data_IF_373271019884
#
_entry.id   IF_373271019884
#
_cell.length_a   1.000
_cell.length_b   1.000
_cell.length_c   1.000
_cell.angle_alpha   90.00
_cell.angle_beta   90.00
_cell.angle_gamma   90.00
#
_symmetry.space_group_name_H-M   'P 1'
#
loop_
_entity.id
_entity.type
_entity.pdbx_description
1 polymer ?
#
# COMPACT_ATOMS: atom_id res chain seq x y z
N UNK A 1 48.72 -15.53 -49.64
CA UNK A 1 47.65 -16.40 -48.70
C UNK A 1 47.79 -15.32 -47.56
N UNK A 2 47.11 -14.95 -46.88
CA UNK A 2 46.47 -14.17 -45.67
C UNK A 2 45.15 -13.63 -45.14
N UNK A 3 44.26 -13.71 -45.08
CA UNK A 3 43.32 -13.15 -44.87
C UNK A 3 43.60 -11.91 -43.55
N UNK A 4 42.91 -10.73 -43.88
CA UNK A 4 42.43 -9.83 -42.21
C UNK A 4 41.51 -9.84 -41.61
N UNK A 5 41.35 -9.91 -40.40
CA UNK A 5 40.55 -9.88 -39.42
C UNK A 5 38.80 -8.98 -39.66
N UNK A 6 37.91 -10.08 -39.18
CA UNK A 6 36.64 -9.61 -38.85
C UNK A 6 36.69 -10.23 -37.37
N UNK A 7 36.75 -8.21 -36.62
CA UNK A 7 36.65 -8.20 -35.00
C UNK A 7 34.74 -8.04 -35.00
N UNK A 8 34.23 -9.11 -34.72
CA UNK A 8 32.95 -8.76 -34.23
C UNK A 8 33.51 -8.34 -32.89
N UNK A 9 33.11 -6.82 -32.86
CA UNK A 9 33.16 -6.68 -31.08
C UNK A 9 31.26 -7.30 -30.36
N UNK A 10 31.12 -8.40 -29.55
CA UNK A 10 30.21 -8.30 -28.86
C UNK A 10 30.22 -8.20 -27.71
N UNK A 11 29.99 -7.08 -27.09
CA UNK A 11 29.31 -6.33 -26.06
C UNK A 11 28.42 -7.33 -25.21
N UNK A 12 29.18 -8.34 -24.31
CA UNK A 12 28.73 -9.00 -23.80
C UNK A 12 29.01 -7.94 -22.18
N UNK A 13 27.51 -7.63 -21.94
CA UNK A 13 27.62 -7.11 -20.39
C UNK A 13 28.02 -7.86 -19.05
N UNK A 14 29.12 -8.21 -18.71
CA UNK A 14 29.73 -9.19 -17.38
C UNK A 14 28.92 -8.56 -16.37
N UNK A 15 27.36 -8.95 -15.96
CA UNK A 15 27.15 -9.06 -14.46
C UNK A 15 28.00 -10.56 -13.93
N UNK A 16 28.61 -9.99 -12.67
CA UNK A 16 29.74 -10.51 -12.03
C UNK A 16 28.90 -12.14 -11.83
N UNK A 17 30.20 -12.70 -11.53
CA UNK A 17 29.66 -14.39 -11.18
C UNK A 17 29.22 -14.44 -10.02
N UNK A 18 27.86 -14.54 -9.70
CA UNK A 18 26.95 -15.06 -8.22
C UNK A 18 27.69 -16.01 -8.14
N UNK A 19 28.14 -15.96 -7.04
CA UNK A 19 29.40 -17.26 -6.01
C UNK A 19 28.52 -18.61 -5.61
N UNK A 20 28.61 -19.67 -6.50
CA UNK A 20 27.92 -20.72 -6.72
C UNK A 20 28.30 -21.27 -4.68
N UNK A 21 27.54 -20.58 -3.98
CA UNK A 21 27.19 -21.59 -2.65
C UNK A 21 25.57 -21.07 -2.01
N UNK A 22 25.28 -20.25 -3.10
CA UNK A 22 23.71 -20.32 -2.51
C UNK A 22 22.67 -21.63 -2.97
N UNK A 23 22.99 -22.73 -1.86
CA UNK A 23 22.23 -23.61 -1.34
C UNK A 23 20.50 -22.78 -1.86
N UNK A 24 19.99 -23.51 -2.44
CA UNK A 24 18.32 -22.61 -3.37
C UNK A 24 17.81 -22.94 -2.08
N UNK A 25 17.16 -21.50 -1.83
CA UNK A 25 16.57 -21.34 -0.43
C UNK A 25 14.96 -21.83 -1.14
N UNK A 26 15.14 -23.75 -0.31
CA UNK A 26 13.77 -24.48 -0.76
C UNK A 26 12.94 -23.47 0.71
N UNK A 27 12.25 -22.93 -0.27
CA UNK A 27 10.37 -22.39 0.11
C UNK A 27 10.94 -22.50 1.75
N UNK A 28 11.29 -21.26 2.69
CA UNK A 28 11.45 -21.83 3.94
C UNK A 28 10.17 -21.87 4.63
N UNK A 29 9.99 -22.82 4.92
CA UNK A 29 8.48 -23.52 5.89
C UNK A 29 8.35 -21.87 6.50
N UNK A 30 7.83 -21.37 5.75
CA UNK A 30 7.05 -20.15 7.12
C UNK A 30 6.35 -20.68 8.29
N UNK A 31 6.25 -21.72 8.53
CA UNK A 31 5.38 -22.25 8.98
C UNK A 31 5.43 -21.92 10.26
N UNK A 32 4.10 -21.31 11.07
CA UNK A 32 4.00 -21.16 12.56
C UNK A 32 4.56 -23.03 13.13
N UNK A 33 4.98 -22.56 14.45
CA UNK A 33 5.40 -23.90 15.14
C UNK A 33 4.08 -24.59 15.31
N UNK A 34 3.41 -26.00 15.02
CA UNK A 34 2.44 -26.25 14.88
C UNK A 34 2.09 -26.44 17.04
N UNK A 35 3.27 -26.90 17.57
CA UNK A 35 3.79 -26.92 18.83
C UNK A 35 3.75 -25.41 19.45
N UNK A 36 3.83 -24.17 19.52
CA UNK A 36 3.84 -23.00 19.78
C UNK A 36 3.09 -21.71 18.63
N UNK A 37 2.28 -21.81 18.97
CA UNK A 37 1.10 -20.75 17.71
C UNK A 37 1.82 -19.39 18.13
N UNK A 38 2.19 -18.76 19.15
CA UNK A 38 2.48 -17.85 19.25
C UNK A 38 3.97 -17.74 18.91
N UNK A 39 4.89 -17.96 18.07
CA UNK A 39 6.01 -18.16 17.78
C UNK A 39 5.83 -17.62 16.12
N UNK A 40 6.59 -16.78 16.28
CA UNK A 40 6.78 -16.41 14.47
C UNK A 40 8.39 -16.75 14.17
N UNK A 41 9.06 -16.05 12.95
CA UNK A 41 9.78 -16.75 12.31
C UNK A 41 10.48 -15.20 11.43
N UNK A 42 11.83 -15.62 11.83
CA UNK A 42 12.68 -14.31 11.78
C UNK A 42 12.87 -14.05 10.37
N UNK A 43 13.41 -13.09 9.72
CA UNK A 43 14.55 -12.65 8.55
C UNK A 43 15.27 -11.55 8.80
N UNK A 44 16.17 -11.65 7.24
CA UNK A 44 17.51 -11.56 7.60
C UNK A 44 17.29 -10.12 6.64
N UNK A 45 16.31 -10.01 5.48
CA UNK A 45 15.97 -8.94 4.90
C UNK A 45 14.95 -7.76 5.13
N UNK A 46 15.31 -6.66 4.77
CA UNK A 46 14.09 -5.70 5.15
C UNK A 46 12.72 -5.76 4.00
N UNK A 47 13.59 -5.45 2.97
CA UNK A 47 12.76 -5.79 1.28
C UNK A 47 12.14 -6.80 1.12
N UNK A 48 13.38 -7.21 1.42
CA UNK A 48 13.20 -9.00 0.14
C UNK A 48 13.11 -8.43 -0.98
N UNK A 49 13.43 -7.29 -1.68
CA UNK A 49 13.51 -6.35 -3.10
C UNK A 49 14.53 -5.72 -2.63
N UNK A 50 15.01 -4.84 -3.88
CA UNK A 50 15.89 -3.83 -4.46
C UNK A 50 15.00 -2.58 -4.84
N UNK A 51 14.10 -2.53 -4.77
CA UNK A 51 12.73 -1.61 -5.05
C UNK A 51 12.36 -1.18 -3.69
N UNK A 52 13.02 0.27 -2.99
CA UNK A 52 12.53 0.92 -2.20
C UNK A 52 11.43 1.66 -1.98
N UNK A 53 11.04 2.45 -3.17
CA UNK A 53 10.31 3.58 -3.22
C UNK A 53 9.57 2.94 -4.31
N UNK A 54 7.72 3.33 -4.16
CA UNK A 54 6.54 3.09 -5.52
C UNK A 54 6.63 5.09 -5.08
N UNK A 55 7.01 5.85 -6.38
CA UNK A 55 6.04 6.72 -6.46
C UNK A 55 4.53 6.96 -6.45
N UNK A 56 3.99 7.83 -5.90
CA UNK A 56 2.52 8.28 -5.58
C UNK A 56 1.82 9.10 -6.90
N UNK A 57 2.73 9.67 -7.69
CA UNK A 57 2.44 10.54 -8.94
C UNK A 57 2.83 9.89 -10.11
N UNK A 58 2.27 9.88 -11.23
CA UNK A 58 2.29 9.30 -12.32
C UNK A 58 2.44 7.73 -12.75
N UNK A 59 1.69 7.03 -11.99
CA UNK A 59 0.98 6.34 -12.41
C UNK A 59 0.37 5.88 -13.44
N UNK A 60 0.74 4.37 -14.58
CA UNK A 60 -0.26 4.59 -15.54
C UNK A 60 -1.27 3.45 -15.19
N UNK A 61 -2.37 3.61 -15.48
CA UNK A 61 -3.36 2.59 -14.94
C UNK A 61 -3.82 2.37 -16.33
N UNK A 62 -4.95 1.17 -16.40
CA UNK A 62 -5.25 0.59 -18.07
C UNK A 62 -7.03 1.31 -17.87
N UNK A 63 -7.18 1.61 -19.02
CA UNK A 63 -8.51 2.27 -19.04
C UNK A 63 -8.61 2.30 -20.78
N UNK A 64 -9.78 1.76 -21.10
CA UNK A 64 -10.09 1.57 -22.41
C UNK A 64 -9.58 1.14 -23.79
N UNK A 65 -8.25 0.44 -23.25
CA UNK A 65 -7.14 -0.26 -24.26
C UNK A 65 -6.06 0.90 -24.18
N UNK A 66 -6.01 1.72 -23.50
CA UNK A 66 -4.78 2.81 -23.42
C UNK A 66 -3.87 2.81 -21.82
N UNK A 67 -3.40 3.23 -21.35
CA UNK A 67 -2.52 3.63 -20.39
C UNK A 67 -2.95 5.31 -20.16
N UNK A 68 -3.42 5.70 -19.23
CA UNK A 68 -3.45 6.27 -18.49
C UNK A 68 -2.82 7.38 -17.28
N UNK A 69 -2.07 8.41 -17.40
CA UNK A 69 -1.75 8.77 -16.07
C UNK A 69 -2.84 8.88 -14.80
N UNK A 70 -2.14 8.53 -13.76
CA UNK A 70 -2.97 8.62 -12.44
C UNK A 70 -1.94 9.10 -11.32
N UNK A 71 -2.52 9.43 -10.37
CA UNK A 71 -2.16 9.55 -8.94
C UNK A 71 -2.91 8.40 -7.60
N UNK A 72 -1.62 7.54 -7.50
CA UNK A 72 -1.68 6.60 -6.36
C UNK A 72 -2.12 7.03 -5.08
N UNK A 73 -2.41 6.92 -3.96
CA UNK A 73 -2.52 7.03 -2.53
C UNK A 73 -2.91 5.64 -1.90
N UNK A 74 -2.24 5.30 -0.51
CA UNK A 74 -2.80 4.28 0.12
C UNK A 74 -3.92 4.84 1.05
N UNK A 75 -4.67 3.59 0.98
CA UNK A 75 -6.37 3.64 1.79
C UNK A 75 -5.67 2.62 2.41
N UNK A 76 -5.82 2.48 3.82
CA UNK A 76 -5.21 0.76 4.71
C UNK A 76 -3.80 0.48 3.87
N UNK A 77 -4.60 -1.26 3.70
CA UNK A 77 -3.53 -1.63 3.09
C UNK A 77 -3.54 -1.96 1.50
N UNK A 78 -4.49 -1.15 1.04
CA UNK A 78 -4.84 -0.49 -0.63
C UNK A 78 -4.17 0.15 -1.33
N UNK A 79 -3.41 -0.16 -2.01
CA UNK A 79 -2.64 0.47 -3.52
C UNK A 79 -4.67 0.93 -4.10
N UNK A 80 -4.77 2.50 -3.98
CA UNK A 80 -6.05 3.01 -4.50
C UNK A 80 -5.50 4.29 -6.23
N UNK A 81 -5.95 4.17 -6.69
CA UNK A 81 -5.59 4.58 -8.23
C UNK A 81 -6.63 6.04 -8.59
N UNK A 82 -6.15 7.08 -8.55
CA UNK A 82 -6.99 7.93 -9.24
C UNK A 82 -6.36 8.53 -10.56
N UNK A 83 -7.47 7.88 -11.59
CA UNK A 83 -7.28 8.48 -12.99
C UNK A 83 -8.24 9.59 -12.79
N UNK A 84 -7.30 11.08 -13.54
CA UNK A 84 -8.56 12.31 -14.00
C UNK A 84 -9.29 11.69 -15.09
N UNK A 85 -10.80 12.43 -15.06
CA UNK A 85 -11.03 12.25 -16.35
C UNK A 85 -11.05 13.79 -17.07
N UNK A 86 -11.35 14.25 -17.86
CA UNK A 86 -11.55 14.77 -19.02
C UNK A 86 -12.24 15.02 -19.94
N UNK A 87 -13.33 15.58 -20.78
CA UNK A 87 -13.96 15.95 -21.59
C UNK A 87 -13.22 15.70 -22.85
N UNK A 88 -12.85 14.88 -23.71
CA UNK A 88 -11.97 14.88 -25.19
C UNK A 88 -13.28 15.56 -26.29
N UNK A 89 -13.31 16.22 -27.10
CA UNK A 89 -12.98 16.79 -28.41
C UNK A 89 -14.70 17.55 -28.84
N UNK A 90 -15.07 17.88 -29.49
CA UNK A 90 -16.65 18.91 -29.64
C UNK A 90 -17.11 18.14 -30.62
N UNK A 91 -18.35 18.00 -30.55
CA UNK A 91 -19.62 17.68 -31.53
C UNK A 91 -20.37 18.97 -31.92
N UNK A 92 -21.15 18.92 -32.67
CA UNK A 92 -22.09 20.00 -32.93
C UNK A 92 -22.87 20.20 -32.13
N UNK A 93 -23.30 19.05 -31.23
CA UNK A 93 -24.33 19.29 -29.75
C UNK A 93 -23.30 20.55 -29.06
N UNK A 94 -22.20 20.39 -29.14
CA UNK A 94 -21.77 22.32 -28.35
C UNK A 94 -21.66 23.18 -28.77
N UNK A 95 -21.97 23.11 -30.03
CA UNK A 95 -22.06 24.42 -30.57
C UNK A 95 -23.03 25.54 -30.57
N UNK A 96 -23.12 26.62 -31.15
CA UNK A 96 -24.43 27.55 -30.61
C UNK A 96 -25.46 26.90 -31.78
N UNK A 97 -26.83 26.88 -31.83
CA UNK A 97 -27.63 26.80 -32.33
C UNK A 97 -28.24 28.33 -32.69
N UNK A 98 -28.65 28.00 -34.27
CA UNK A 98 -28.85 28.96 -35.32
C UNK A 98 -30.04 28.95 -35.14
N UNK A 99 -31.33 30.03 -36.01
CA UNK A 99 -32.37 30.26 -35.65
C UNK A 99 -33.09 28.98 -36.31
N UNK A 100 -34.50 29.07 -35.83
CA UNK A 100 -35.06 27.61 -36.00
C UNK A 100 -34.97 26.45 -35.49
N UNK A 101 -33.95 26.25 -34.67
CA UNK A 101 -33.28 24.72 -34.32
C UNK A 101 -34.49 24.28 -33.54
N UNK A 102 -34.57 22.93 -33.43
CA UNK A 102 -36.07 22.28 -32.99
C UNK A 102 -35.43 22.42 -30.92
N UNK A 103 -36.57 22.50 -30.46
CA UNK A 103 -36.74 22.61 -29.20
C UNK A 103 -37.03 21.52 -28.51
N UNK A 104 -36.46 20.84 -28.64
CA UNK A 104 -36.12 19.44 -27.84
C UNK A 104 -34.50 18.24 -27.41
N UNK A 105 -34.74 17.46 -27.15
CA UNK A 105 -33.82 16.37 -26.34
C UNK A 105 -33.20 15.79 -27.65
N UNK A 106 -33.76 15.82 -28.95
CA UNK A 106 -33.48 15.60 -30.69
C UNK A 106 -32.09 16.47 -30.64
N UNK A 107 -32.13 17.49 -30.48
CA UNK A 107 -31.86 18.65 -31.26
C UNK A 107 -29.73 18.53 -31.30
N UNK A 108 -29.38 18.97 -32.18
CA UNK A 108 -27.86 18.54 -32.72
C UNK A 108 -26.77 20.12 -32.11
N UNK A 109 -27.78 20.86 -31.19
CA UNK A 109 -26.92 21.80 -30.83
C UNK A 109 -27.28 22.37 -29.16
N UNK A 110 -26.50 23.31 -29.19
CA UNK A 110 -26.69 24.59 -27.40
C UNK A 110 -26.70 23.48 -26.46
N UNK A 111 -26.08 22.57 -26.64
CA UNK A 111 -25.83 22.20 -25.28
C UNK A 111 -24.24 22.21 -24.43
N UNK A 112 -24.22 22.46 -22.94
CA UNK A 112 -22.97 22.22 -22.57
C UNK A 112 -22.98 21.03 -22.06
N UNK A 113 -21.21 21.13 -21.44
CA UNK A 113 -20.77 19.54 -20.65
C UNK A 113 -21.54 20.45 -19.18
N UNK A 114 -22.24 19.40 -18.66
CA UNK A 114 -23.05 19.52 -17.31
C UNK A 114 -21.52 19.08 -16.32
N UNK A 115 -21.17 17.51 -16.92
CA UNK A 115 -20.23 16.77 -15.81
C UNK A 115 -20.14 15.56 -16.48
N UNK A 116 -19.29 14.75 -15.60
CA UNK A 116 -18.60 13.65 -16.07
C UNK A 116 -19.74 12.53 -14.68
N UNK A 117 -19.58 11.04 -15.21
CA UNK A 117 -19.80 10.13 -13.67
C UNK A 117 -19.13 8.59 -14.25
N UNK A 118 -18.94 8.39 -13.55
CA UNK A 118 -18.48 7.02 -13.01
C UNK A 118 -19.75 5.93 -12.68
N UNK A 119 -19.70 4.54 -12.97
CA UNK A 119 -20.53 3.79 -12.88
C UNK A 119 -19.95 2.09 -13.06
N UNK A 120 -20.66 1.35 -12.64
CA UNK A 120 -20.47 0.03 -13.15
C UNK A 120 -20.97 -0.69 -14.44
N UNK A 121 -19.93 -1.11 -15.24
CA UNK A 121 -20.29 -1.62 -16.74
C UNK A 121 -21.27 -2.41 -16.47
N UNK A 122 -22.40 -2.17 -17.21
CA UNK A 122 -23.31 -3.25 -18.33
C UNK A 122 -24.41 -2.81 -16.66
N UNK A 123 -24.61 -1.90 -15.84
CA UNK A 123 -25.54 -1.72 -14.42
C UNK A 123 -26.68 -0.34 -14.87
N UNK A 124 -27.64 -0.43 -14.59
CA UNK A 124 -28.27 0.19 -14.84
C UNK A 124 -28.42 1.99 -14.33
N UNK A 125 -28.53 3.14 -14.69
CA UNK A 125 -27.95 4.52 -13.93
C UNK A 125 -29.15 4.95 -14.56
N UNK A 126 -29.11 6.08 -13.14
CA UNK A 126 -30.13 7.03 -13.33
C UNK A 126 -30.06 8.60 -12.71
N UNK A 127 -30.05 8.97 -14.41
CA UNK A 127 -29.39 10.85 -13.63
C UNK A 127 -30.81 11.66 -13.36
N UNK A 128 -31.17 12.29 -12.53
CA UNK A 128 -32.24 12.89 -12.35
C UNK A 128 -31.91 14.57 -12.25
N UNK A 129 -32.60 15.38 -12.76
CA UNK A 129 -32.42 16.82 -12.09
C UNK A 129 -33.57 17.46 -10.61
N UNK A 130 -32.64 17.71 -9.89
CA UNK A 130 -33.11 18.33 -8.54
C UNK A 130 -32.02 19.08 -7.72
N UNK A 131 -32.14 19.67 -6.76
CA UNK A 131 -31.44 20.21 -5.96
C UNK A 131 -31.39 18.97 -4.50
N UNK A 132 -30.44 18.69 -4.01
CA UNK A 132 -30.10 17.72 -2.74
C UNK A 132 -30.28 17.69 -1.82
N UNK A 133 -31.82 19.25 -1.86
CA UNK A 133 -31.88 19.78 0.02
C UNK A 133 -33.05 20.39 -0.07
N UNK A 134 -33.95 20.08 -1.19
CA UNK A 134 -35.97 20.54 -1.07
C UNK A 134 -37.00 20.27 -1.57
N UNK A 135 -37.91 20.21 -0.74
CA UNK A 135 -39.74 19.32 -1.32
C UNK A 135 -39.95 20.15 -2.61
N UNK A 136 -39.33 20.64 -3.58
CA UNK A 136 -39.86 20.89 -4.73
C UNK A 136 -38.78 21.33 -5.61
N UNK A 137 -38.58 20.19 -6.26
CA UNK A 137 -37.95 20.22 -7.29
C UNK A 137 -37.43 21.07 -8.44
N UNK A 138 -36.70 22.32 -8.54
CA UNK A 138 -36.99 23.84 -9.42
C UNK A 138 -36.05 23.85 -10.44
N UNK A 139 -35.89 22.46 -11.67
CA UNK A 139 -35.78 22.71 -12.89
C UNK A 139 -36.46 24.00 -13.73
N UNK A 140 -35.52 24.76 -14.26
CA UNK A 140 -35.76 25.95 -14.86
C UNK A 140 -35.41 25.70 -16.11
N UNK A 141 -36.45 26.59 -17.60
CA UNK A 141 -36.01 27.00 -18.55
C UNK A 141 -36.09 25.17 -19.70
N UNK A 142 -37.49 24.74 -18.72
CA UNK A 142 -37.34 23.14 -19.76
C UNK A 142 -36.53 22.44 -19.68
N UNK A 143 -35.55 22.29 -19.08
CA UNK A 143 -34.02 21.65 -19.53
C UNK A 143 -34.21 20.22 -19.87
N UNK A 144 -33.21 19.98 -20.99
CA UNK A 144 -32.54 18.62 -21.49
C UNK A 144 -31.42 18.15 -20.69
N UNK A 145 -31.39 17.03 -20.80
CA UNK A 145 -29.79 15.74 -20.81
C UNK A 145 -30.16 14.80 -22.23
N UNK A 146 -28.41 14.98 -22.53
CA UNK A 146 -28.29 14.09 -23.19
C UNK A 146 -26.76 13.36 -22.31
N UNK A 147 -27.09 11.68 -22.52
CA UNK A 147 -25.91 11.08 -22.00
C UNK A 147 -24.95 10.34 -22.83
N UNK A 148 -23.39 10.26 -22.88
CA UNK A 148 -22.81 9.58 -24.08
C UNK A 148 -21.99 9.20 -23.04
N UNK A 149 -21.36 7.96 -23.92
CA UNK A 149 -20.61 7.13 -23.42
C UNK A 149 -19.46 7.58 -23.31
N UNK A 150 -18.03 7.41 -22.73
CA UNK A 150 -17.04 7.47 -22.13
C UNK A 150 -16.88 8.99 -21.88
N UNK A 151 -15.38 9.54 -22.68
CA UNK A 151 -14.84 11.07 -21.77
C UNK A 151 -15.77 11.79 -23.66
N UNK A 152 -16.38 11.37 -24.01
CA UNK A 152 -16.43 12.42 -25.44
C UNK A 152 -18.44 13.08 -25.40
N UNK A 153 -18.50 14.24 -26.27
CA UNK A 153 -19.64 14.52 -26.47
C UNK A 153 -20.04 13.68 -27.38
N UNK A 154 -21.28 13.65 -27.52
CA UNK A 154 -22.13 13.26 -28.40
C UNK A 154 -23.43 13.34 -29.09
N UNK A 155 -23.37 13.15 -29.86
CA UNK A 155 -24.98 13.57 -30.78
C UNK A 155 -26.21 12.57 -30.55
N UNK A 156 -27.22 13.09 -30.57
CA UNK A 156 -28.44 12.19 -30.42
C UNK A 156 -28.46 10.88 -31.26
N UNK A 157 -28.88 9.77 -31.03
CA UNK A 157 -28.80 8.36 -31.56
C UNK A 157 -27.10 8.42 -32.47
N UNK A 158 -26.42 8.82 -32.42
CA UNK A 158 -25.00 8.98 -32.79
C UNK A 158 -24.13 8.09 -32.30
N UNK A 159 -22.93 7.44 -32.43
CA UNK A 159 -21.99 6.92 -31.75
C UNK A 159 -21.61 7.23 -30.68
N UNK A 160 -21.71 6.74 -29.61
CA UNK A 160 -21.73 6.99 -28.15
C UNK A 160 -22.77 7.60 -27.29
N UNK A 161 -23.79 7.37 -28.03
CA UNK A 161 -25.40 8.07 -27.34
C UNK A 161 -25.56 7.00 -26.48
N UNK A 162 -26.38 7.42 -25.28
CA UNK A 162 -26.72 6.46 -24.44
C UNK A 162 -28.47 6.92 -24.17
N UNK A 163 -28.58 8.05 -23.85
CA UNK A 163 -29.94 8.13 -23.69
C UNK A 163 -29.97 9.77 -23.83
N UNK A 164 -31.17 10.22 -23.75
CA UNK A 164 -31.41 11.50 -23.50
C UNK A 164 -33.10 11.71 -22.83
N UNK A 165 -33.16 12.87 -22.11
CA UNK A 165 -34.76 13.19 -21.45
C UNK A 165 -34.45 14.88 -21.60
N UNK A 166 -35.77 15.07 -21.63
CA UNK A 166 -36.29 15.99 -21.36
C UNK A 166 -37.26 16.32 -20.10
N UNK A 167 -37.41 17.65 -19.48
CA UNK A 167 -38.54 18.02 -18.68
C UNK A 167 -39.84 18.70 -19.53
N UNK A 168 -40.89 18.06 -18.95
CA UNK A 168 -42.62 19.02 -18.89
C UNK A 168 -42.02 20.73 -19.12
N UNK A 169 -42.84 20.91 -19.68
CA UNK A 169 -43.15 22.81 -19.68
C UNK A 169 -43.78 22.82 -17.59
N UNK A 170 -44.35 21.93 -17.29
CA UNK A 170 -44.69 22.51 -15.83
C UNK A 170 -43.74 22.82 -14.56
N UNK A 171 -43.80 23.34 -14.20
CA UNK A 171 -43.00 24.07 -12.80
C UNK A 171 -42.94 22.93 -11.68
N UNK A 172 -41.99 22.21 -11.21
CA UNK A 172 -41.53 20.34 -10.52
C UNK A 172 -41.41 19.44 -11.32
N UNK A 173 -41.39 19.56 -13.02
CA UNK A 173 -41.01 18.03 -13.52
C UNK A 173 -39.06 18.66 -14.18
N UNK A 174 -38.29 17.84 -13.39
CA UNK A 174 -37.00 18.09 -14.27
C UNK A 174 -36.51 16.51 -14.93
N UNK A 175 -36.22 16.67 -16.13
CA UNK A 175 -35.75 15.45 -16.72
C UNK A 175 -34.96 14.26 -15.71
N UNK A 176 -35.46 13.16 -15.89
CA UNK A 176 -35.04 12.33 -15.75
C UNK A 176 -34.82 11.05 -16.84
N UNK A 177 -33.16 10.24 -16.79
CA UNK A 177 -33.09 9.66 -17.79
C UNK A 177 -32.44 8.27 -17.14
N UNK A 178 -32.36 7.59 -17.61
CA UNK A 178 -32.08 6.13 -17.69
C UNK A 178 -31.24 5.28 -18.62
N UNK A 179 -29.97 4.84 -18.49
CA UNK A 179 -29.27 4.09 -19.65
C UNK A 179 -28.52 2.97 -18.76
N UNK A 180 -27.93 2.28 -19.49
CA UNK A 180 -27.25 1.08 -19.39
C UNK A 180 -25.41 1.51 -19.38
N UNK A 181 -24.90 1.58 -17.78
CA UNK A 181 -23.48 1.70 -17.78
C UNK A 181 -22.54 1.28 -18.82
N UNK A 182 -22.07 2.41 -20.01
CA UNK A 182 -21.00 1.56 -21.14
C UNK A 182 -19.55 0.74 -20.35
N UNK A 183 -18.87 0.00 -20.90
CA UNK A 183 -18.05 -1.09 -20.53
C UNK A 183 -16.42 -0.29 -20.14
N UNK A 184 -16.32 0.95 -20.87
CA UNK A 184 -15.26 2.28 -20.10
C UNK A 184 -16.09 2.37 -18.16
N UNK A 185 -17.10 1.87 -18.13
CA UNK A 185 -17.51 2.90 -16.81
C UNK A 185 -17.34 4.31 -16.39
N UNK A 186 -17.66 4.70 -17.90
CA UNK A 186 -17.94 6.34 -17.57
C UNK A 186 -18.34 7.18 -18.68
N UNK A 187 -19.30 7.94 -18.45
CA UNK A 187 -20.05 8.73 -19.43
C UNK A 187 -19.78 10.17 -19.31
N UNK A 188 -20.33 10.64 -19.84
CA UNK A 188 -20.61 12.57 -20.12
C UNK A 188 -21.92 12.76 -19.93
N UNK A 189 -22.41 13.46 -19.38
CA UNK A 189 -23.65 14.47 -19.23
C UNK A 189 -23.58 15.95 -19.87
N UNK A 190 -24.21 15.97 -20.95
CA UNK A 190 -24.39 17.12 -22.05
C UNK A 190 -26.00 17.59 -21.13
N UNK A 191 -26.09 19.16 -20.72
CA UNK A 191 -26.89 19.57 -20.57
C UNK A 191 -27.19 20.93 -21.13
N UNK A 192 -29.11 21.59 -21.28
CA UNK A 192 -29.42 22.52 -22.07
C UNK A 192 -30.70 23.14 -21.94
N UNK A 193 -30.64 24.27 -22.38
CA UNK A 193 -32.53 24.51 -22.30
C UNK A 193 -32.92 23.84 -23.21
N UNK A 194 -34.54 23.79 -23.22
CA UNK A 194 -35.51 23.26 -24.12
C UNK A 194 -35.90 23.43 -25.28
N UNK A 195 -35.86 24.88 -25.20
CA UNK A 195 -35.45 26.19 -26.57
C UNK A 195 -34.39 26.11 -26.60
N UNK A 196 -33.51 26.06 -27.53
CA UNK A 196 -32.56 26.88 -27.58
C UNK A 196 -32.33 28.40 -27.60
N UNK A 197 -31.12 29.06 -26.57
CA UNK A 197 -30.82 30.73 -26.53
C UNK A 197 -31.85 30.64 -25.38
N UNK A 198 -32.70 30.28 -24.43
CA UNK A 198 -33.69 30.46 -23.39
C UNK A 198 -32.37 30.05 -21.91
N UNK A 199 -32.78 31.09 -21.00
CA UNK A 199 -32.41 30.76 -19.70
C UNK A 199 -32.77 29.35 -18.79
N UNK A 200 -31.93 28.84 -18.42
CA UNK A 200 -32.91 27.47 -18.12
C UNK A 200 -31.32 27.07 -16.61
N UNK A 201 -31.93 26.56 -15.05
CA UNK A 201 -31.21 26.02 -14.52
C UNK A 201 -31.50 24.63 -14.20
N UNK A 202 -30.58 23.61 -14.10
CA UNK A 202 -30.77 22.25 -13.30
C UNK A 202 -29.53 22.21 -12.89
N UNK A 203 -29.29 21.30 -11.55
CA UNK A 203 -28.43 20.28 -10.88
C UNK A 203 -28.40 18.67 -10.93
N UNK A 204 -27.68 17.74 -12.35
CA UNK A 204 -28.16 16.28 -12.39
C UNK A 204 -27.38 16.20 -10.89
N UNK A 205 -28.07 15.16 -10.78
CA UNK A 205 -27.52 14.22 -9.56
C UNK A 205 -27.61 12.52 -10.00
N UNK A 206 -27.01 11.99 -9.48
CA UNK A 206 -27.07 10.21 -9.74
C UNK A 206 -27.20 9.71 -8.03
N UNK A 207 -27.98 8.72 -8.19
CA UNK A 207 -28.27 7.87 -6.96
C UNK A 207 -27.14 6.37 -7.21
N UNK A 208 -27.06 5.80 -8.62
CA UNK A 208 -27.00 4.55 -8.83
C UNK A 208 -25.50 4.61 -9.67
N UNK A 209 -24.90 6.13 -9.76
CA UNK A 209 -23.19 6.13 -10.08
C UNK A 209 -22.98 7.13 -8.89
N UNK A 210 -21.57 7.70 -9.41
CA UNK A 210 -20.94 8.56 -8.82
C UNK A 210 -20.46 9.88 -9.92
N UNK A 211 -21.88 10.74 -9.50
CA UNK A 211 -21.92 12.25 -10.14
C UNK A 211 -22.32 13.25 -9.60
N UNK A 212 -21.27 14.55 -9.92
CA UNK A 212 -20.43 14.68 -11.30
C UNK A 212 -19.56 14.23 -10.47
N UNK A 213 -18.44 14.02 -11.37
CA UNK A 213 -17.07 13.30 -10.49
C UNK A 213 -15.82 13.97 -11.75
N UNK A 214 -14.80 14.20 -11.30
CA UNK A 214 -13.31 14.75 -12.32
C UNK A 214 -12.36 13.27 -12.16
N UNK A 215 -13.20 12.22 -11.61
CA UNK A 215 -12.08 11.26 -11.48
C UNK A 215 -12.70 9.88 -11.96
N UNK A 216 -11.83 8.69 -12.22
CA UNK A 216 -12.08 7.84 -11.41
C UNK A 216 -11.28 6.94 -10.79
N UNK A 217 -11.94 6.22 -10.05
CA UNK A 217 -10.83 5.64 -8.81
C UNK A 217 -10.56 3.59 -8.91
N UNK A 218 -9.92 3.38 -9.13
CA UNK A 218 -9.39 2.17 -9.61
C UNK A 218 -8.98 1.55 -8.33
N UNK A 219 -8.95 0.31 -8.16
CA UNK A 219 -9.28 -0.56 -7.08
C UNK A 219 -8.93 -2.08 -7.02
N UNK A 220 -8.11 -2.58 -6.67
CA UNK A 220 -7.55 -4.18 -6.46
C UNK A 220 -7.69 -4.56 -7.62
N UNK A 221 -8.26 -5.81 -8.30
CA UNK A 221 -7.84 -5.90 -9.77
C UNK A 221 -8.27 -5.13 -10.60
N UNK A 222 -8.84 -3.91 -10.33
CA UNK A 222 -8.82 -2.86 -11.50
C UNK A 222 -7.65 -2.24 -12.34
N UNK A 223 -5.96 -2.42 -10.63
CA UNK A 223 -4.73 -1.92 -11.17
C UNK A 223 -4.33 -3.37 -11.79
N UNK A 224 -4.73 -3.93 -12.66
CA UNK A 224 -3.80 -5.49 -13.16
C UNK A 224 -3.48 -4.43 -14.55
N UNK A 225 -2.54 -4.77 -15.01
CA UNK A 225 -1.51 -3.96 -15.52
C UNK A 225 -1.05 -2.49 -15.70
N UNK A 226 -1.75 -2.40 -14.34
CA UNK A 226 -0.97 -0.50 -13.83
C UNK A 226 0.76 -0.34 -13.68
N UNK A 227 1.43 0.32 -14.22
CA UNK A 227 2.38 0.42 -14.66
C UNK A 227 2.84 1.61 -13.18
N UNK A 228 3.40 1.03 -12.20
CA UNK A 228 3.70 2.06 -10.83
C UNK A 228 5.65 2.65 -10.90
N UNK A 229 5.78 3.42 -11.00
CA UNK A 229 7.27 4.64 -11.32
C UNK A 229 8.25 4.62 -9.92
N UNK A 230 9.45 4.30 -9.89
CA UNK A 230 9.94 4.39 -9.13
C UNK A 230 10.62 5.53 -9.39
N UNK A 231 11.60 6.14 -8.08
CA UNK A 231 12.48 7.26 -8.49
C UNK A 231 13.51 7.53 -9.39
N UNK A 232 13.23 8.19 -10.69
CA UNK A 232 14.36 8.52 -11.51
C UNK A 232 15.28 8.05 -12.36
N UNK A 233 15.34 6.82 -12.16
CA UNK A 233 16.47 5.76 -12.86
C UNK A 233 16.23 4.32 -12.85
N UNK A 234 14.88 3.78 -12.30
CA UNK A 234 14.57 2.17 -12.67
C UNK A 234 13.91 2.18 -13.26
N UNK A 235 13.70 0.87 -14.09
CA UNK A 235 12.66 0.52 -14.80
C UNK A 235 11.05 0.56 -14.00
N UNK A 236 10.19 0.72 -14.87
CA UNK A 236 8.75 0.66 -14.42
C UNK A 236 8.55 -0.18 -13.95
N UNK A 237 7.73 -0.45 -12.98
CA UNK A 237 7.27 -1.99 -12.85
C UNK A 237 5.49 -2.01 -12.85
N UNK A 238 5.10 -3.53 -12.94
CA UNK A 238 4.15 -3.79 -13.67
C UNK A 238 3.34 -4.66 -12.89
N UNK A 239 2.26 -4.35 -12.22
CA UNK A 239 1.02 -5.05 -11.41
C UNK A 239 0.79 -6.35 -12.24
N UNK A 240 0.91 -7.78 -11.93
CA UNK A 240 0.47 -8.51 -12.80
C UNK A 240 -0.42 -9.29 -11.98
N UNK A 241 -0.81 -9.48 -10.55
CA UNK A 241 -2.15 -9.38 -10.17
C UNK A 241 -2.40 -8.67 -8.79
N UNK A 242 -3.87 -9.09 -8.45
CA UNK A 242 -4.18 -8.13 -7.27
C UNK A 242 -4.98 -9.38 -6.47
N UNK A 243 -4.62 -9.49 -5.05
CA UNK A 243 -5.38 -10.62 -4.12
C UNK A 243 -5.78 -9.43 -3.04
N UNK A 244 -7.00 -10.09 -1.94
CA UNK A 244 -7.25 -9.32 -0.77
C UNK A 244 -6.58 -10.63 0.09
N UNK A 245 -5.39 -9.86 0.85
CA UNK A 245 -4.87 -11.10 2.16
C UNK A 245 -5.63 -11.71 2.34
N UNK A 246 -6.76 -12.07 2.27
CA UNK A 246 -7.76 -13.05 3.11
C UNK A 246 -8.18 -14.29 2.18
N UNK A 247 -7.37 -13.93 0.75
CA UNK A 247 -7.79 -14.74 -0.13
C UNK A 247 -6.00 -16.29 0.26
N UNK A 248 -5.51 -15.49 0.97
CA UNK A 248 -4.11 -16.53 1.14
C UNK A 248 -4.05 -16.88 2.60
N UNK A 249 -3.97 -18.15 2.86
CA UNK A 249 -3.45 -18.56 4.29
C UNK A 249 -2.45 -17.78 4.36
N UNK A 250 -2.19 -17.12 6.09
CA UNK A 250 -1.08 -17.26 6.39
C UNK A 250 0.04 -18.36 6.15
N UNK A 251 1.27 -17.82 6.15
CA UNK A 251 2.09 -18.51 5.65
C UNK A 251 2.59 -19.32 7.55
N UNK A 252 2.60 -18.32 7.82
CA UNK A 252 3.11 -18.43 9.43
C UNK A 252 2.25 -18.20 11.02
N UNK A 253 2.32 -18.80 11.51
CA UNK A 253 0.18 -18.92 12.31
C UNK A 253 -0.52 -19.30 11.43
N UNK A 254 -1.65 -19.59 12.63
CA UNK A 254 -2.86 -19.75 12.53
C UNK A 254 -3.68 -18.58 12.24
N UNK A 255 -3.88 -17.47 10.76
CA UNK A 255 -4.11 -16.65 10.59
C UNK A 255 -4.62 -15.95 9.25
N UNK A 256 -5.37 -14.91 9.32
CA UNK A 256 -5.32 -14.19 8.06
C UNK A 256 -4.36 -13.19 8.01
N UNK A 257 -3.47 -12.94 7.14
CA UNK A 257 -3.00 -10.97 7.06
C UNK A 257 -3.84 -10.46 7.73
N UNK A 258 -4.65 -9.94 7.53
CA UNK A 258 -5.80 -9.12 8.74
C UNK A 258 -6.90 -9.32 8.18
N UNK A 259 -7.63 -9.60 9.55
CA UNK A 259 -8.65 -10.66 9.36
C UNK A 259 -10.06 -9.09 8.69
N UNK A 260 -10.12 -8.00 8.72
CA UNK A 260 -10.98 -7.08 8.33
C UNK A 260 -10.88 -6.93 7.11
N UNK A 261 -10.12 -7.61 6.31
CA UNK A 261 -10.06 -7.65 4.63
C UNK A 261 -9.78 -6.45 3.97
N UNK A 262 -8.80 -5.32 4.99
CA UNK A 262 -8.40 -4.41 4.34
C UNK A 262 -6.80 -4.38 3.53
N UNK A 263 -6.07 -5.27 3.49
CA UNK A 263 -5.25 -6.10 3.21
C UNK A 263 -5.23 -6.38 1.76
N UNK A 264 -4.58 -5.79 0.59
CA UNK A 264 -4.31 -6.77 -0.61
C UNK A 264 -2.78 -6.50 -0.71
N UNK A 265 -2.45 -7.56 -1.28
CA UNK A 265 -1.15 -8.38 -2.04
C UNK A 265 -1.24 -8.16 -3.74
N UNK A 266 0.15 -7.69 -4.28
CA UNK A 266 0.13 -7.49 -5.32
C UNK A 266 1.23 -8.31 -5.35
N UNK A 267 1.21 -9.28 -6.65
CA UNK A 267 2.30 -9.64 -7.62
C UNK A 267 2.51 -9.02 -8.58
N UNK A 268 4.18 -7.98 -8.39
CA UNK A 268 4.77 -6.96 -9.65
C UNK A 268 5.77 -7.34 -9.86
N UNK A 269 6.13 -7.21 -11.15
CA UNK A 269 7.41 -7.13 -11.61
C UNK A 269 7.82 -6.11 -12.57
N UNK A 270 9.42 -6.48 -12.61
CA UNK A 270 9.56 -4.76 -14.04
C UNK A 270 9.53 -5.18 -15.27
N UNK A 271 9.23 -4.21 -15.64
CA UNK A 271 8.85 -3.69 -17.23
C UNK A 271 9.77 -4.08 -18.39
N UNK A 272 10.82 -4.36 -17.98
CA UNK A 272 11.97 -4.71 -19.09
C UNK A 272 12.52 -6.22 -18.86
N UNK A 273 12.15 -6.85 -17.99
CA UNK A 273 12.40 -8.28 -17.46
C UNK A 273 11.51 -8.40 -16.93
N UNK A 274 10.85 -10.81 -17.31
CA UNK A 274 9.97 -11.43 -16.77
C UNK A 274 10.61 -11.51 -15.18
N UNK A 275 11.29 -10.37 -14.19
CA UNK A 275 11.50 -10.90 -12.77
C UNK A 275 10.92 -10.56 -12.26
N UNK A 276 9.97 -11.11 -11.37
CA UNK A 276 9.19 -10.91 -10.02
C UNK A 276 10.04 -9.91 -9.69
N UNK A 277 9.17 -8.72 -8.71
CA UNK A 277 9.50 -7.88 -7.84
C UNK A 277 10.03 -8.80 -6.68
N UNK A 278 9.44 -9.76 -5.85
CA UNK A 278 9.70 -10.58 -5.08
C UNK A 278 10.36 -12.15 -5.49
N UNK A 279 11.28 -11.81 -5.42
CA UNK A 279 11.96 -13.14 -6.24
C UNK A 279 11.68 -14.51 -5.48
N UNK A 280 11.91 -14.29 -4.08
CA UNK A 280 11.83 -14.89 -2.79
C UNK A 280 10.63 -14.98 -2.26
N UNK A 281 9.88 -16.40 -1.92
CA UNK A 281 8.43 -16.27 -0.60
C UNK A 281 7.69 -16.85 -1.94
N UNK A 282 6.17 -16.20 -1.15
CA UNK A 282 5.34 -16.61 -2.31
C UNK A 282 5.10 -15.51 -3.75
N UNK A 283 6.09 -14.86 -3.55
CA UNK A 283 6.31 -13.84 -4.52
C UNK A 283 4.91 -12.89 -4.52
N UNK A 284 4.82 -12.32 -3.13
CA UNK A 284 3.39 -10.95 -2.83
C UNK A 284 4.52 -10.38 -2.39
N UNK A 285 3.94 -8.80 -2.67
CA UNK A 285 4.06 -7.74 -2.37
C UNK A 285 3.10 -6.59 -1.25
N UNK A 286 3.33 -5.95 -0.17
CA UNK A 286 2.18 -5.74 0.59
C UNK A 286 2.84 -4.16 0.65
N UNK A 287 1.83 -3.13 0.72
CA UNK A 287 2.14 -1.38 0.17
C UNK A 287 2.25 -1.14 1.71
N UNK A 288 3.23 -0.04 1.81
CA UNK A 288 3.27 0.12 3.54
C UNK A 288 3.99 1.57 3.42
N UNK A 289 2.73 2.31 3.61
CA UNK A 289 2.92 3.98 3.84
C UNK A 289 4.32 4.48 4.65
N UNK A 290 4.84 4.90 4.38
CA UNK A 290 6.79 5.48 4.43
C UNK A 290 7.25 5.07 4.07
N UNK A 291 8.39 5.11 3.96
CA UNK A 291 9.93 4.97 3.49
C UNK A 291 10.88 4.10 4.26
N UNK A 292 11.56 3.16 3.77
CA UNK A 292 12.43 2.51 4.22
C UNK A 292 14.06 2.84 3.88
N UNK A 293 15.33 3.49 4.60
CA UNK A 293 16.73 3.55 4.09
C UNK A 293 16.88 2.14 4.10
N UNK A 294 18.53 1.59 3.86
CA UNK A 294 19.07 0.63 3.70
C UNK A 294 19.33 0.28 5.16
N UNK A 295 20.05 1.18 6.17
CA UNK A 295 19.61 0.98 7.59
C UNK A 295 18.53 0.81 8.30
N UNK A 296 17.13 0.55 7.49
CA UNK A 296 16.05 0.08 8.31
C UNK A 296 15.25 1.27 8.89
N UNK A 297 16.21 2.05 9.00
CA UNK A 297 15.40 3.78 9.29
C UNK A 297 13.92 3.61 8.14
N UNK A 298 12.91 4.41 9.12
CA UNK A 298 11.36 5.10 8.77
C UNK A 298 11.40 6.28 7.98
N UNK A 299 10.97 6.94 7.56
CA UNK A 299 10.38 8.34 7.49
C UNK A 299 9.54 8.35 6.40
N UNK A 300 8.43 9.14 7.02
CA UNK A 300 7.26 10.11 6.18
C UNK A 300 7.33 10.64 4.76
N UNK A 301 6.61 10.37 4.25
CA UNK A 301 6.76 10.63 2.66
C UNK A 301 5.90 11.11 1.84
N UNK A 302 5.40 12.39 1.65
CA UNK A 302 4.37 12.54 0.81
C UNK A 302 4.13 12.27 -0.68
N UNK A 303 5.51 11.59 -1.60
CA UNK A 303 5.87 11.32 -2.68
C UNK A 303 6.07 9.79 -2.58
N UNK A 304 6.41 8.76 -2.23
CA UNK A 304 6.07 7.72 -2.21
C UNK A 304 6.05 6.76 -1.21
N UNK A 305 5.69 5.40 -1.11
CA UNK A 305 5.59 4.47 -0.58
C UNK A 305 6.59 3.52 -0.07
N UNK A 306 6.33 1.99 0.40
CA UNK A 306 7.06 0.91 0.51
C UNK A 306 6.20 -0.15 0.12
N UNK A 307 7.16 -1.34 -1.15
CA UNK A 307 6.46 -2.43 -1.14
C UNK A 307 7.36 -3.55 -0.69
N UNK A 308 6.51 -3.89 0.60
CA UNK A 308 7.60 -5.22 0.90
C UNK A 308 7.52 -6.52 0.52
N UNK A 309 7.90 -6.99 0.08
CA UNK A 309 8.32 -8.39 -0.19
C UNK A 309 7.56 -9.59 0.57
N UNK A 310 6.82 -10.46 0.78
CA UNK A 310 6.98 -11.28 1.69
C UNK A 310 7.86 -12.01 2.67
N UNK A 311 8.59 -12.64 1.91
CA UNK A 311 10.10 -13.03 2.51
C UNK A 311 10.62 -11.67 3.51
N UNK A 312 10.21 -10.52 3.21
CA UNK A 312 10.93 -9.66 4.10
C UNK A 312 10.41 -8.77 4.96
N UNK A 313 11.20 -8.39 6.31
CA UNK A 313 10.56 -8.37 7.67
C UNK A 313 9.67 -7.29 7.68
N UNK A 314 9.85 -5.95 6.98
CA UNK A 314 8.71 -4.73 6.25
C UNK A 314 7.36 -5.90 6.40
N UNK A 315 7.21 -6.66 5.25
CA UNK A 315 5.92 -7.71 5.26
C UNK A 315 5.29 -8.83 6.33
N UNK A 316 6.80 -9.21 6.96
CA UNK A 316 6.21 -10.22 8.10
C UNK A 316 5.47 -9.35 9.59
N UNK A 317 6.39 -8.53 9.79
CA UNK A 317 5.83 -7.17 10.82
C UNK A 317 4.64 -6.68 10.54
N UNK A 318 4.15 -6.56 8.94
CA UNK A 318 3.02 -6.64 8.92
C UNK A 318 1.97 -7.48 8.92
N UNK A 319 2.54 -8.60 8.77
CA UNK A 319 1.57 -9.80 8.81
C UNK A 319 1.22 -10.61 10.29
N UNK A 320 2.33 -10.02 10.96
CA UNK A 320 2.20 -10.10 12.68
C UNK A 320 1.48 -9.70 13.39
N UNK A 321 0.98 -8.18 12.58
CA UNK A 321 -0.32 -7.45 13.08
C UNK A 321 0.15 -5.57 13.32
N UNK A 322 1.11 -5.46 12.89
CA UNK A 322 1.55 -4.31 13.06
C UNK A 322 1.23 -3.12 11.54
N UNK A 323 -0.04 -3.51 11.09
CA UNK A 323 -0.18 -2.77 9.99
C UNK A 323 -0.62 -0.97 10.53
N UNK A 324 0.48 -0.42 10.11
CA UNK A 324 0.87 0.98 10.49
C UNK A 324 0.03 2.03 10.31
N UNK A 325 -1.76 1.39 8.91
CA UNK A 325 -2.56 2.30 8.84
C UNK A 325 -3.70 2.18 9.86
N UNK A 326 -3.50 1.44 10.79
CA UNK A 326 -4.08 1.26 12.16
C UNK A 326 -4.55 2.82 12.98
N UNK A 327 -3.51 3.68 12.66
CA UNK A 327 -2.95 4.61 13.28
C UNK A 327 -3.71 5.87 12.91
N UNK A 328 -4.23 5.70 11.41
CA UNK A 328 -5.40 6.42 10.71
C UNK A 328 -4.13 7.01 9.96
N UNK A 329 -4.78 8.52 9.31
CA UNK A 329 -3.73 9.22 8.35
C UNK A 329 -2.48 9.71 8.81
N UNK A 330 -2.37 9.78 10.46
CA UNK A 330 -0.96 10.50 10.98
C UNK A 330 -0.01 8.98 11.70
N UNK A 331 0.80 9.16 11.72
CA UNK A 331 1.59 8.16 12.33
C UNK A 331 1.62 7.60 13.38
N UNK A 332 1.50 6.59 14.31
CA UNK A 332 1.40 6.84 15.60
C UNK A 332 1.94 5.08 16.33
N UNK A 333 1.83 4.80 17.59
CA UNK A 333 1.95 4.07 17.97
C UNK A 333 2.47 1.98 17.61
N UNK A 334 0.95 2.44 16.23
CA UNK A 334 1.40 1.34 15.50
C UNK A 334 1.78 1.20 14.81
N UNK A 335 2.40 2.18 13.93
CA UNK A 335 3.39 2.46 12.79
C UNK A 335 5.20 2.56 13.65
N UNK A 336 5.28 3.06 14.89
CA UNK A 336 6.31 3.12 15.70
C UNK A 336 7.19 1.56 16.20
N UNK A 337 5.70 0.64 16.40
CA UNK A 337 5.89 -1.01 16.66
C UNK A 337 6.26 -1.30 15.50
N UNK A 338 5.76 -1.25 14.56
CA UNK A 338 6.13 -2.06 12.80
C UNK A 338 7.61 -1.88 12.76
N UNK A 339 8.04 -0.18 12.76
CA UNK A 339 9.43 -0.20 12.53
C UNK A 339 9.96 -1.22 13.50
N UNK A 340 9.74 -0.80 14.96
CA UNK A 340 10.64 -1.55 15.70
C UNK A 340 10.71 -2.93 15.66
N UNK A 341 9.62 -3.71 15.56
CA UNK A 341 9.05 -5.33 14.77
C UNK A 341 10.18 -5.57 13.68
N UNK A 342 10.77 -4.36 12.49
CA UNK A 342 11.22 -4.86 11.29
C UNK A 342 13.10 -4.94 11.87
N UNK A 343 13.41 -3.71 13.52
CA UNK A 343 14.33 -4.04 13.86
C UNK A 343 14.74 -5.84 14.38
N UNK A 344 13.57 -6.23 15.38
CA UNK A 344 13.64 -6.79 16.13
C UNK A 344 13.69 -8.13 15.50
N UNK A 345 13.02 -8.61 14.32
CA UNK A 345 12.49 -9.60 13.26
C UNK A 345 13.88 -9.69 12.87
N UNK A 346 15.07 -8.93 12.42
CA UNK A 346 16.36 -9.47 12.11
C UNK A 346 17.69 -9.40 12.98
N UNK A 347 17.16 -9.01 14.33
CA UNK A 347 18.39 -8.97 14.98
C UNK A 347 19.14 -7.96 15.00
N UNK A 348 18.81 -6.73 14.68
CA UNK A 348 19.49 -5.44 14.04
C UNK A 348 19.73 -4.83 15.35
N UNK A 349 20.89 -5.78 16.15
CA UNK A 349 21.36 -4.97 17.24
C UNK A 349 22.05 -4.02 17.43
N UNK A 350 22.29 -3.29 16.54
CA UNK A 350 23.55 -2.27 16.27
C UNK A 350 22.72 -1.41 15.98
N UNK A 351 21.14 -1.08 15.34
CA UNK A 351 20.69 -0.38 14.79
C UNK A 351 21.26 0.54 13.34
N UNK A 352 21.69 -0.63 12.44
CA UNK A 352 22.25 0.29 11.17
C UNK A 352 22.04 -0.69 10.42
N UNK A 353 20.87 -1.41 10.13
CA UNK A 353 20.35 -2.56 9.03
C UNK A 353 20.82 -3.93 9.20
N UNK A 354 22.48 -4.26 9.45
CA UNK A 354 22.78 -5.24 9.71
C UNK A 354 21.92 -6.64 10.57
N UNK A 355 21.73 -7.62 9.75
CA UNK A 355 21.05 -8.52 10.46
C UNK A 355 22.11 -9.54 11.65
N UNK A 356 21.46 -9.88 12.84
CA UNK A 356 22.60 -10.97 13.70
C UNK A 356 21.04 -12.07 14.14
N UNK A 357 20.58 -12.11 13.17
CA UNK A 357 19.68 -13.50 13.07
C UNK A 357 19.89 -14.56 11.21
N UNK A 358 19.37 -15.69 11.54
CA UNK A 358 19.38 -16.44 10.41
C UNK A 358 17.73 -16.53 10.16
N UNK A 359 17.37 -16.49 8.81
CA UNK A 359 16.03 -16.71 7.89
C UNK A 359 15.75 -18.21 8.72
N UNK A 360 14.10 -17.45 9.44
CA UNK A 360 13.28 -18.81 10.06
C UNK A 360 13.36 -19.17 11.72
N UNK A 361 14.84 -18.62 12.14
CA UNK A 361 15.03 -18.13 13.46
C UNK A 361 13.73 -18.25 14.41
N UNK A 362 13.25 -18.76 15.32
CA UNK A 362 11.99 -19.25 16.04
C UNK A 362 12.28 -18.01 17.21
N UNK A 363 11.30 -17.24 17.41
CA UNK A 363 10.86 -15.78 18.37
C UNK A 363 9.24 -15.52 19.28
N UNK A 364 9.63 -15.69 19.83
CA UNK A 364 8.05 -15.04 20.80
C UNK A 364 7.92 -13.74 21.03
N UNK A 365 6.95 -12.55 20.06
CA UNK A 365 7.23 -11.42 20.15
C UNK A 365 5.94 -10.95 20.93
N UNK A 366 6.41 -9.70 22.03
CA UNK A 366 4.57 -9.07 22.21
C UNK A 366 4.87 -7.66 21.84
N UNK A 367 3.52 -6.83 22.40
CA UNK A 367 3.99 -5.36 22.52
C UNK A 367 3.26 -4.93 23.91
N UNK A 368 3.48 -3.31 24.11
CA UNK A 368 3.07 -3.03 25.27
C UNK A 368 1.95 -2.06 24.32
N UNK A 369 1.24 -1.88 23.57
CA UNK A 369 0.11 -1.08 22.88
C UNK A 369 -0.86 -1.05 23.73
N UNK A 370 -1.79 -0.60 23.40
CA UNK A 370 -3.42 -0.37 23.97
C UNK A 370 -4.10 -0.45 23.09
N UNK A 371 -4.79 -1.17 22.75
CA UNK A 371 -4.72 -2.53 23.15
C UNK A 371 -3.42 -2.72 22.46
N UNK A 372 -2.97 -4.24 23.01
CA UNK A 372 -2.02 -5.13 22.04
C UNK A 372 -2.10 -5.43 20.85
N UNK A 373 -1.35 -5.78 20.14
CA UNK A 373 -1.45 -6.26 18.92
C UNK A 373 -1.00 -7.73 19.00
N UNK A 374 0.00 -8.11 19.49
CA UNK A 374 0.64 -9.25 19.94
C UNK A 374 0.72 -9.78 21.68
N UNK A 375 -0.39 -10.40 22.34
CA UNK A 375 -0.45 -10.34 23.39
C UNK A 375 0.44 -10.65 24.51
N UNK A 376 1.04 -10.35 25.50
CA UNK A 376 2.51 -10.87 26.19
C UNK A 376 2.07 -12.61 26.77
N UNK A 377 3.21 -13.13 26.47
CA UNK A 377 2.92 -15.02 27.10
C UNK A 377 2.53 -15.05 28.12
N UNK A 378 1.79 -15.90 28.28
CA UNK A 378 0.78 -16.51 29.35
C UNK A 378 1.83 -17.15 29.96
N UNK A 379 2.06 -16.31 31.82
CA UNK A 379 3.39 -17.13 32.36
C UNK A 379 4.00 -18.69 31.91
N UNK A 380 2.52 -19.41 32.23
CA UNK A 380 2.43 -20.81 32.01
C UNK A 380 2.56 -21.39 30.77
N UNK A 381 2.76 -20.86 29.67
CA UNK A 381 3.01 -21.45 28.27
C UNK A 381 4.68 -20.94 27.89
N UNK A 382 5.41 -20.77 28.39
CA UNK A 382 7.12 -21.16 28.55
C UNK A 382 7.05 -22.19 27.66
N UNK A 383 7.95 -22.19 26.76
CA UNK A 383 8.72 -23.28 25.61
C UNK A 383 9.81 -22.92 26.28
N UNK A 384 10.25 -23.94 27.50
CA UNK A 384 11.28 -23.99 28.62
C UNK A 384 13.14 -23.74 27.82
N UNK A 385 12.73 -23.28 26.43
CA UNK A 385 14.29 -22.94 25.56
C UNK A 385 13.73 -21.55 25.21
N UNK A 386 12.82 -20.60 25.02
CA UNK A 386 12.88 -19.25 24.89
C UNK A 386 12.40 -18.51 26.20
N UNK A 387 13.78 -17.55 25.87
CA UNK A 387 13.77 -16.15 27.24
C UNK A 387 13.74 -15.31 27.02
N UNK A 388 13.53 -13.83 27.59
CA UNK A 388 14.21 -12.71 27.44
C UNK A 388 15.12 -12.45 26.49
N UNK A 389 14.78 -12.06 25.33
CA UNK A 389 16.03 -11.26 24.79
C UNK A 389 16.24 -9.47 24.78
N UNK A 390 15.25 -9.27 24.49
CA UNK A 390 15.44 -7.25 23.90
C UNK A 390 13.86 -7.14 24.21
N UNK A 391 13.86 -6.06 24.65
CA UNK A 391 12.78 -4.60 24.59
C UNK A 391 13.29 -3.78 23.10
N UNK A 392 12.42 -3.43 22.32
CA UNK A 392 12.97 -2.64 20.94
C UNK A 392 12.13 -1.40 21.00
N UNK A 393 12.61 -0.40 20.37
CA UNK A 393 12.35 0.91 19.48
C UNK A 393 12.68 0.90 18.10
N UNK A 394 12.87 2.21 17.86
CA UNK A 394 12.39 2.49 16.11
C UNK A 394 14.20 2.55 15.87
N UNK A 395 15.09 2.75 16.96
CA UNK A 395 16.78 2.83 16.78
C UNK A 395 17.02 1.29 16.81
N UNK A 396 16.74 0.14 17.42
CA UNK A 396 17.64 -1.04 17.34
C UNK A 396 16.84 -1.17 18.89
N UNK A 397 17.69 -2.33 19.73
CA UNK A 397 16.99 -2.94 20.90
C UNK A 397 17.37 -1.55 22.05
N UNK A 398 16.08 -1.06 22.77
CA UNK A 398 16.54 -0.16 23.70
C UNK A 398 17.05 -1.04 25.24
N UNK A 399 17.10 -1.92 25.25
CA UNK A 399 18.12 -2.78 26.38
C UNK A 399 17.84 -4.50 25.85
N UNK A 400 19.22 -5.21 25.71
CA UNK A 400 19.79 -6.28 24.93
C UNK A 400 19.56 -7.15 26.80
N UNK A 401 19.27 -8.22 26.91
CA UNK A 401 19.45 -9.51 27.67
C UNK A 401 20.31 -10.48 26.94
N UNK A 402 20.19 -10.93 25.73
CA UNK A 402 21.01 -12.19 25.42
C UNK A 402 21.25 -11.95 24.12
N UNK A 403 22.05 -12.21 23.47
CA UNK A 403 22.12 -12.69 22.04
C UNK A 403 21.61 -13.76 21.63
N UNK A 404 20.53 -13.90 20.27
CA UNK A 404 20.25 -14.92 19.40
C UNK A 404 20.80 -15.75 19.01
N UNK A 405 22.12 -15.51 18.10
CA UNK A 405 22.73 -16.53 18.09
C UNK A 405 24.74 -16.17 18.64
N UNK A 406 25.15 -17.23 19.35
CA UNK A 406 26.21 -16.41 19.93
C UNK A 406 27.69 -16.20 19.12
N UNK A 407 27.14 -16.81 17.85
CA UNK A 407 28.40 -16.41 17.22
C UNK A 407 28.27 -15.29 15.81
N UNK A 408 26.59 -14.74 15.94
CA UNK A 408 26.92 -13.43 14.94
C UNK A 408 27.13 -12.53 16.27
N UNK A 409 28.25 -12.75 16.37
CA UNK A 409 28.26 -11.28 17.61
C UNK A 409 27.62 -9.73 17.07
N UNK A 410 27.72 -8.79 17.97
CA UNK A 410 27.15 -7.67 17.81
C UNK A 410 28.41 -6.61 18.44
N UNK A 411 29.35 -6.28 17.63
CA UNK A 411 30.01 -5.60 18.76
C UNK A 411 29.98 -3.98 19.18
N UNK A 412 28.70 -3.94 18.32
CA UNK A 412 28.41 -2.48 18.65
C UNK A 412 27.55 -2.58 20.14
N UNK A 413 26.61 -3.54 20.50
CA UNK A 413 25.93 -4.10 21.98
C UNK A 413 27.23 -4.74 22.53
N UNK A 414 27.77 -4.68 23.16
CA UNK A 414 28.77 -5.06 24.33
C UNK A 414 27.91 -6.17 25.33
N UNK A 415 27.80 -7.47 24.92
CA UNK A 415 26.95 -7.81 26.51
C UNK A 415 28.18 -7.97 27.61
N UNK A 416 28.23 -7.17 28.56
CA UNK A 416 29.14 -7.44 29.46
C UNK A 416 28.82 -8.10 30.62
N UNK A 417 29.01 -9.05 31.33
CA UNK A 417 28.45 -9.66 32.56
C UNK A 417 28.68 -8.35 33.64
N UNK A 418 27.76 -8.95 34.47
CA UNK A 418 27.68 -8.05 35.85
C UNK A 418 29.21 -8.18 36.52
N UNK A 419 29.80 -6.95 36.91
CA UNK A 419 31.26 -6.55 37.75
C UNK A 419 30.39 -6.37 38.83
N UNK A 420 31.44 -7.81 39.75
CA UNK A 420 30.90 -7.73 41.46
C UNK A 420 32.11 -7.06 42.06
N UNK A 421 31.83 -6.25 43.10
CA UNK A 421 32.60 -5.53 44.06
C UNK A 421 33.19 -6.78 44.99
N UNK A 422 33.89 -6.27 45.62
CA UNK A 422 34.82 -7.47 46.88
C UNK A 422 33.76 -7.56 47.97
N UNK A 423 32.53 -6.95 47.99
CA UNK A 423 31.49 -7.37 48.95
C UNK A 423 30.17 -7.77 48.11
N UNK A 424 30.53 -8.25 46.87
CA UNK A 424 29.58 -9.14 46.11
C UNK A 424 28.26 -8.06 45.68
N UNK A 425 28.50 -6.84 45.89
CA UNK A 425 27.40 -5.76 44.89
C UNK A 425 27.83 -5.48 43.48
N UNK A 426 26.64 -5.11 42.64
CA UNK A 426 27.20 -4.76 41.55
C UNK A 426 27.69 -3.47 40.91
N UNK A 427 28.52 -3.89 40.42
CA UNK A 427 29.03 -2.06 40.39
C UNK A 427 29.21 -1.02 38.62
N UNK A 428 29.01 -2.03 37.36
CA UNK A 428 28.83 -2.00 36.42
C UNK A 428 27.09 -2.20 36.15
N UNK A 429 26.10 -1.94 36.76
CA UNK A 429 24.86 -2.18 36.58
C UNK A 429 24.48 -0.08 35.71
N UNK A 430 24.10 -0.92 34.70
CA UNK A 430 23.52 0.04 33.55
C UNK A 430 22.83 0.90 34.22
N UNK A 431 21.97 0.63 35.11
CA UNK A 431 20.38 0.57 35.29
C UNK A 431 20.75 1.91 36.88
N UNK A 432 22.41 2.15 37.43
CA UNK A 432 22.52 2.74 38.73
C UNK A 432 22.69 4.16 37.86
N UNK A 433 21.95 5.29 37.64
CA UNK A 433 22.36 6.76 37.62
C UNK A 433 23.14 7.53 38.40
N UNK A 434 23.85 7.16 39.13
CA UNK A 434 25.23 7.69 40.09
C UNK A 434 26.38 6.50 39.49
N UNK A 435 26.46 6.27 38.37
CA UNK A 435 27.50 5.10 37.97
C UNK A 435 28.09 6.06 37.24
N UNK A 436 29.26 6.46 36.69
CA UNK A 436 29.76 7.51 36.18
C UNK A 436 29.84 6.71 34.83
N UNK A 437 29.13 7.68 33.85
CA UNK A 437 29.43 6.97 32.47
C UNK A 437 30.67 7.76 31.61
N UNK A 438 31.30 7.00 31.18
CA UNK A 438 32.59 6.99 30.31
C UNK A 438 32.46 6.42 28.78
N UNK A 439 32.93 7.23 27.67
CA UNK A 439 31.98 6.50 26.33
C UNK A 439 32.91 4.89 26.49
N UNK A 440 32.06 4.46 25.88
CA UNK A 440 32.13 2.73 26.12
C UNK A 440 31.89 1.50 27.23
N UNK A 441 31.11 2.43 27.95
CA UNK A 441 30.77 1.42 29.13
C UNK A 441 28.86 0.91 28.76
N UNK A 442 29.21 -0.19 28.43
CA UNK A 442 28.14 -0.97 29.07
C UNK A 442 26.97 -1.09 28.30
N UNK A 443 26.38 -1.98 27.70
CA UNK A 443 25.29 -2.32 27.02
C UNK A 443 23.92 -1.90 27.71
N UNK A 444 23.03 -1.30 27.54
CA UNK A 444 21.62 -1.19 28.26
C UNK A 444 21.28 -2.32 28.34
N UNK A 445 20.83 -3.15 29.90
CA UNK A 445 20.51 -4.29 29.94
C UNK A 445 19.16 -4.25 30.89
N UNK A 446 17.99 -5.33 30.58
CA UNK A 446 16.85 -5.84 31.36
C UNK A 446 16.55 -7.00 31.33
N UNK A 447 15.93 -7.17 32.13
CA UNK A 447 15.58 -9.33 32.44
C UNK A 447 14.72 -9.57 32.03
N UNK A 448 13.34 -8.31 31.69
CA UNK A 448 12.37 -8.23 31.56
C UNK A 448 11.57 -7.21 30.63
N UNK A 449 10.35 -7.60 30.29
CA UNK A 449 9.78 -6.64 29.28
C UNK A 449 8.88 -5.26 30.42
N UNK A 450 8.78 -5.59 31.86
CA UNK A 450 8.30 -4.79 32.33
C UNK A 450 9.44 -3.56 32.58
N UNK A 451 10.89 -3.87 32.78
CA UNK A 451 11.80 -3.09 32.94
C UNK A 451 12.39 -2.53 31.28
N UNK A 452 12.15 -3.17 30.57
CA UNK A 452 12.33 -2.71 29.14
C UNK A 452 11.60 -1.63 28.88
N UNK A 453 10.24 -1.65 29.22
CA UNK A 453 9.73 -0.54 28.82
C UNK A 453 8.87 0.53 29.72
N UNK A 454 9.50 0.79 31.08
CA UNK A 454 9.69 1.29 32.12
C UNK A 454 10.90 2.55 32.47
N UNK A 455 11.76 1.84 31.66
CA UNK A 455 13.07 2.51 32.06
C UNK A 455 13.44 2.85 30.30
N UNK A 456 13.55 2.36 29.85
CA UNK A 456 13.55 2.37 28.54
C UNK A 456 13.10 2.81 26.99
N UNK A 457 11.58 2.78 27.45
CA UNK A 457 10.63 3.43 26.23
C UNK A 457 10.52 2.12 25.35
N UNK A 458 11.15 0.97 25.47
CA UNK A 458 10.30 -0.03 24.50
C UNK A 458 9.09 -0.38 24.30
N UNK A 459 8.96 -0.96 23.06
CA UNK A 459 7.44 -0.59 23.03
C UNK A 459 7.25 -2.15 22.10
N UNK A 460 8.43 -3.07 21.80
CA UNK A 460 7.50 -4.24 21.31
C UNK A 460 8.75 -5.11 21.99
N UNK A 461 8.81 -6.49 22.10
CA UNK A 461 9.40 -7.27 22.98
C UNK A 461 9.56 -8.80 22.42
N UNK A 462 10.51 -9.25 22.49
CA UNK A 462 10.79 -10.39 22.15
C UNK A 462 11.62 -11.36 23.12
N UNK A 463 10.87 -12.89 23.23
CA UNK A 463 11.62 -13.79 23.69
C UNK A 463 12.53 -14.51 22.30
N UNK A 464 13.77 -15.15 23.09
CA UNK A 464 13.96 -16.26 21.72
C UNK A 464 15.14 -17.61 22.27
N UNK A 465 15.74 -18.05 21.82
CA UNK A 465 17.10 -19.19 22.29
C UNK A 465 18.03 -18.44 22.15
N UNK A 466 19.09 -19.34 23.12
CA UNK A 466 20.08 -18.79 23.09
C UNK A 466 21.06 -19.93 22.04
N UNK A 467 21.34 -19.55 20.80
CA UNK A 467 21.50 -20.99 19.67
C UNK A 467 23.16 -20.64 19.67
N UNK A 468 23.59 -22.00 19.25
CA UNK A 468 25.26 -22.24 18.93
C UNK A 468 24.94 -22.81 17.28
N UNK A 469 26.31 -22.37 17.11
CA UNK A 469 26.62 -22.81 15.58
C UNK A 469 25.70 -24.22 15.06
#
# INVERSE_FOLDING_TARGET
MLPPCLALYLLAACAPPVDETDTALTQQAFAGDEDDPDSHSQGTQLHATPVRTVMYDEALVQHDGALRVATLKLMRGEIVANMPLSVDGTTPSLMFCGGGAPANETRGCGFIVDGQGVCSPGKAVALMGGDSGSLRNRCTGAPVVRVCAGEAPCEHQGPGYLASANSSISLNNCPAVTFTCPSSGVYTALAGPGTPNTTWVMQLTSRSSTYPTTRKVLRGEELIGARLRQPSTGPALVVEDVINGNALPNTEGSGMWEPSGHTFLYQVRYTTASVPLCPTGANWAVPVKGLFDLQGTRYESPRGFTLGCDAGVIAKCYRWGYQPWLDGATSGPVTEAHWSCTRMARADYCGQGTSFTLDGTRIRPWDALTPAIISAPSPDSSSNDLTFEAGWNTAGPACLSHLRWKHLTAPCVPLNPPIYDANGNIVNDCRDPNTPYAPGKCAEICDDAEQAARYYGSRVFNHSAINTP
#
